data_IF_069210623528
#
_entry.id   IF_069210623528
#
_cell.length_a   1.000
_cell.length_b   1.000
_cell.length_c   1.000
_cell.angle_alpha   90.00
_cell.angle_beta   90.00
_cell.angle_gamma   90.00
#
_symmetry.space_group_name_H-M   'P 1'
#
loop_
_entity.id
_entity.type
_entity.pdbx_description
1 polymer ?
#
# COMPACT_ATOMS: atom_id res chain seq x y z
N UNK A 1 11.42 26.50 13.37
CA UNK A 1 11.35 25.63 12.75
C UNK A 1 11.08 26.15 11.63
N UNK A 2 11.86 25.80 10.75
CA UNK A 2 11.67 26.45 9.21
C UNK A 2 10.11 25.59 8.36
N UNK A 3 9.65 26.46 7.94
CA UNK A 3 8.71 26.24 6.89
C UNK A 3 8.75 26.64 6.03
N UNK A 4 8.82 26.01 4.97
CA UNK A 4 9.36 25.66 3.68
C UNK A 4 8.39 25.75 2.75
N UNK A 5 8.64 26.45 1.33
CA UNK A 5 8.12 25.84 0.09
C UNK A 5 8.92 25.34 -0.97
N UNK A 6 9.16 24.28 -0.85
CA UNK A 6 10.02 23.27 -1.72
C UNK A 6 9.63 23.07 -3.31
N UNK A 7 10.08 23.29 -3.92
CA UNK A 7 9.71 22.90 -5.47
C UNK A 7 11.28 22.35 -5.69
N UNK A 8 10.84 20.70 -6.19
CA UNK A 8 11.48 19.69 -6.92
C UNK A 8 11.03 19.58 -9.06
N UNK A 9 12.16 19.39 -9.70
CA UNK A 9 11.70 19.50 -10.89
C UNK A 9 12.70 18.33 -11.16
N UNK A 10 11.97 17.48 -11.88
CA UNK A 10 12.44 16.06 -12.64
C UNK A 10 12.01 15.69 -14.51
N UNK A 11 12.75 15.46 -14.72
CA UNK A 11 12.50 15.14 -16.17
C UNK A 11 12.86 13.13 -16.49
N UNK A 12 11.66 12.46 -17.50
CA UNK A 12 11.43 11.39 -16.94
C UNK A 12 11.25 11.04 -18.54
N UNK A 13 11.63 9.38 -18.96
CA UNK A 13 10.92 9.14 -19.95
C UNK A 13 10.15 8.01 -20.04
N UNK A 14 8.59 7.54 -20.51
CA UNK A 14 8.01 6.64 -20.88
C UNK A 14 8.30 6.12 -22.50
N UNK A 15 8.71 4.27 -22.10
CA UNK A 15 8.51 4.40 -23.42
C UNK A 15 7.35 3.85 -24.45
N UNK A 16 8.09 3.89 -25.59
CA UNK A 16 7.17 4.15 -26.76
C UNK A 16 6.61 2.77 -26.53
N UNK A 17 7.32 2.01 -26.00
CA UNK A 17 6.77 0.35 -26.35
C UNK A 17 5.38 -0.10 -24.92
N UNK A 18 5.49 1.14 -23.91
CA UNK A 18 4.12 1.36 -23.17
C UNK A 18 3.22 2.37 -23.78
N UNK A 19 2.67 2.61 -24.89
CA UNK A 19 2.01 3.47 -25.77
C UNK A 19 0.71 2.65 -25.46
N UNK A 20 -0.50 3.12 -24.80
CA UNK A 20 -2.10 2.65 -25.06
C UNK A 20 -1.92 1.98 -23.16
N UNK A 21 -1.40 1.92 -22.66
CA UNK A 21 -1.24 1.55 -21.06
C UNK A 21 -1.55 2.72 -20.35
N UNK A 22 -1.75 2.59 -18.94
CA UNK A 22 -2.05 3.34 -18.41
C UNK A 22 -0.89 4.02 -17.29
N UNK A 23 -1.00 4.75 -16.87
CA UNK A 23 0.42 5.81 -16.44
C UNK A 23 0.53 6.53 -15.27
N UNK A 24 0.86 5.80 -14.10
CA UNK A 24 0.46 6.85 -13.01
C UNK A 24 1.90 7.28 -12.17
N UNK A 25 1.52 8.76 -11.73
CA UNK A 25 2.72 8.88 -10.67
C UNK A 25 2.76 8.56 -9.22
N UNK A 26 3.38 8.03 -8.24
CA UNK A 26 3.26 7.70 -7.41
C UNK A 26 4.23 7.96 -6.29
N UNK A 27 3.49 8.86 -5.17
CA UNK A 27 4.24 9.42 -4.15
C UNK A 27 4.42 8.78 -2.74
N UNK A 28 5.44 7.80 -2.42
CA UNK A 28 5.08 7.27 -0.91
C UNK A 28 5.15 7.87 0.43
N UNK A 29 5.72 9.41 0.20
CA UNK A 29 5.03 10.44 1.31
C UNK A 29 6.51 11.70 0.72
N UNK A 30 5.10 12.89 0.55
CA UNK A 30 5.66 14.14 1.04
C UNK A 30 4.29 14.93 2.01
N UNK A 31 5.11 15.76 2.46
CA UNK A 31 4.70 16.12 3.47
C UNK A 31 4.89 18.01 3.33
N UNK A 32 3.93 18.46 3.17
CA UNK A 32 1.91 18.47 3.84
C UNK A 32 1.15 18.60 2.67
N UNK A 33 1.13 19.37 1.95
CA UNK A 33 0.67 20.18 0.96
C UNK A 33 1.28 19.78 -0.59
N UNK A 34 0.65 19.07 -1.22
CA UNK A 34 1.72 18.59 -2.11
C UNK A 34 1.04 18.86 -4.04
N UNK A 35 1.01 20.34 -4.37
CA UNK A 35 0.57 20.10 -5.70
C UNK A 35 1.64 19.39 -6.91
N UNK A 36 1.47 18.81 -7.66
CA UNK A 36 1.79 17.68 -8.88
C UNK A 36 1.39 18.86 -10.52
N UNK A 37 2.67 18.87 -10.93
CA UNK A 37 2.67 19.02 -11.99
C UNK A 37 3.44 18.38 -13.19
N UNK A 38 2.64 17.84 -14.59
CA UNK A 38 3.78 17.52 -15.75
C UNK A 38 3.45 18.13 -16.35
N UNK A 39 4.49 17.89 -17.63
CA UNK A 39 4.28 18.95 -18.87
C UNK A 39 3.51 20.12 -18.87
N UNK A 40 3.37 20.85 -17.60
CA UNK A 40 3.23 22.24 -17.34
C UNK A 40 1.31 21.61 -17.09
N UNK A 41 0.95 21.10 -17.11
CA UNK A 41 -0.22 20.58 -16.72
C UNK A 41 -0.46 19.65 -15.32
N UNK A 42 -1.51 21.06 -14.46
CA UNK A 42 -1.71 20.74 -13.23
C UNK A 42 -2.81 18.97 -13.18
N UNK A 43 -1.72 18.18 -12.22
CA UNK A 43 -2.50 17.29 -12.11
C UNK A 43 -3.47 16.56 -10.82
N UNK A 44 -3.26 17.95 -9.72
CA UNK A 44 -3.76 17.82 -8.70
C UNK A 44 -3.21 18.23 -7.40
N UNK A 45 -3.65 18.39 -6.31
CA UNK A 45 -3.03 18.52 -4.64
C UNK A 45 -3.56 16.92 -3.99
N UNK A 46 -2.65 16.99 -3.15
CA UNK A 46 -2.58 15.99 -2.27
C UNK A 46 -2.51 16.68 -1.15
N UNK A 47 -3.11 16.42 0.06
CA UNK A 47 -3.48 16.52 1.81
C UNK A 47 -3.38 15.94 2.56
N UNK A 48 -1.52 15.83 2.98
CA UNK A 48 -1.42 14.62 4.03
C UNK A 48 -0.35 14.64 4.21
N UNK A 49 0.80 14.38 5.28
CA UNK A 49 2.33 14.21 4.95
C UNK A 49 2.81 12.76 5.14
N UNK A 50 2.08 11.68 4.82
CA UNK A 50 2.53 10.09 5.21
C UNK A 50 2.04 9.04 4.69
N UNK A 51 0.88 9.35 3.78
CA UNK A 51 0.45 7.82 3.27
C UNK A 51 0.73 7.86 1.85
N UNK A 52 0.84 6.97 0.94
CA UNK A 52 0.72 6.94 -0.51
C UNK A 52 -0.36 7.72 -1.18
N UNK A 53 0.08 8.77 -1.89
CA UNK A 53 -0.84 9.21 -3.07
C UNK A 53 -0.81 8.47 -4.88
N UNK A 54 -1.19 8.63 -5.67
CA UNK A 54 -1.04 8.99 -7.43
C UNK A 54 -1.91 9.30 -7.40
N UNK A 55 -1.43 10.01 -8.77
CA UNK A 55 -2.26 10.85 -9.91
C UNK A 55 -1.93 10.10 -11.43
N UNK A 56 -3.14 10.07 -12.03
CA UNK A 56 -2.80 9.34 -13.25
C UNK A 56 -2.40 10.60 -14.39
N UNK A 57 -1.79 10.30 -14.75
CA UNK A 57 -1.03 11.31 -15.74
C UNK A 57 -1.10 10.76 -17.11
N UNK A 58 -1.57 9.51 -17.75
CA UNK A 58 -1.78 8.60 -18.91
C UNK A 58 -1.55 10.23 -20.17
N UNK A 59 -2.56 11.08 -20.22
CA UNK A 59 -3.24 12.02 -20.73
C UNK A 59 -2.55 13.11 -20.91
N UNK A 60 -1.29 13.75 -20.03
CA UNK A 60 -0.31 14.44 -20.45
C UNK A 60 0.72 14.08 -20.74
N UNK A 61 1.38 12.70 -20.55
CA UNK A 61 2.49 12.27 -21.23
C UNK A 61 3.13 12.26 -22.55
N UNK A 62 3.92 12.02 -22.57
CA UNK A 62 4.35 11.94 -24.29
C UNK A 62 5.45 10.91 -24.52
N UNK A 63 4.77 9.85 -24.91
CA UNK A 63 5.72 8.45 -25.22
C UNK A 63 6.92 8.48 -25.74
N UNK A 64 8.29 8.05 -25.70
CA UNK A 64 9.30 7.98 -26.13
C UNK A 64 10.02 9.40 -26.16
N UNK A 65 9.59 10.38 -25.64
CA UNK A 65 10.50 12.00 -25.11
C UNK A 65 10.47 12.59 -23.86
N UNK A 66 11.32 13.16 -23.26
CA UNK A 66 11.64 13.47 -22.27
C UNK A 66 10.11 14.50 -21.52
N UNK A 67 9.74 14.00 -20.44
CA UNK A 67 8.32 14.88 -19.93
C UNK A 67 9.37 15.02 -18.45
N UNK A 68 8.17 16.32 -18.15
CA UNK A 68 8.59 17.12 -16.91
C UNK A 68 7.96 17.28 -15.86
N UNK A 69 8.28 16.84 -14.36
CA UNK A 69 7.71 16.50 -13.75
C UNK A 69 7.75 18.19 -12.48
N UNK A 70 7.28 18.75 -12.12
CA UNK A 70 7.24 19.75 -11.38
C UNK A 70 6.32 19.18 -9.79
N UNK A 71 7.13 19.14 -8.86
CA UNK A 71 6.48 18.82 -7.15
C UNK A 71 6.74 19.99 -6.84
N UNK A 72 5.28 21.16 -6.42
CA UNK A 72 5.69 21.92 -4.68
C UNK A 72 4.96 21.36 -4.00
N UNK A 73 5.56 21.65 -2.68
CA UNK A 73 5.69 20.88 -1.22
C UNK A 73 5.89 21.91 -0.88
N UNK A 74 4.70 22.29 0.32
CA UNK A 74 4.23 23.21 1.44
C UNK A 74 4.07 22.76 2.55
N UNK A 75 4.66 22.72 3.51
CA UNK A 75 4.22 22.34 4.59
C UNK A 75 4.49 23.60 6.33
N UNK A 76 3.74 24.18 5.59
CA UNK A 76 2.67 25.57 6.36
C UNK A 76 1.76 24.75 7.33
N UNK A 77 1.51 25.03 8.41
CA UNK A 77 0.52 24.40 9.63
C UNK A 77 -1.17 25.11 8.73
N UNK A 78 -1.81 24.32 8.16
CA UNK A 78 -2.96 24.52 7.77
C UNK A 78 -3.93 23.37 8.83
N UNK A 79 -5.60 24.16 8.44
CA UNK A 79 -6.11 23.47 9.98
C UNK A 79 -6.54 21.91 9.66
N UNK A 80 -6.70 21.64 8.29
CA UNK A 80 -6.98 20.14 7.95
C UNK A 80 -5.77 19.39 7.31
N UNK A 81 -4.67 19.37 8.12
CA UNK A 81 -3.64 18.50 7.44
C UNK A 81 -3.31 18.24 8.91
N UNK A 82 -3.05 16.82 9.27
CA UNK A 82 -2.56 16.51 10.66
C UNK A 82 -1.46 16.00 10.51
N UNK A 83 -0.08 16.30 11.70
CA UNK A 83 -0.42 16.58 12.77
C UNK A 83 -0.05 18.12 12.64
N UNK A 84 -1.35 18.96 13.44
CA UNK A 84 -0.48 20.18 13.15
C UNK A 84 0.59 20.65 14.26
N UNK A 85 0.37 20.54 15.50
CA UNK A 85 1.55 20.30 16.22
C UNK A 85 1.57 19.21 17.48
N UNK A 86 3.01 18.72 17.85
CA UNK A 86 3.34 18.14 18.06
C UNK A 86 4.80 18.39 19.18
N UNK A 87 5.15 17.33 19.68
CA UNK A 87 7.05 17.32 20.00
C UNK A 87 8.13 16.77 19.20
N UNK A 88 7.83 16.47 17.95
CA UNK A 88 8.70 16.12 17.14
C UNK A 88 8.69 17.27 15.72
N UNK A 89 9.96 16.93 15.42
CA UNK A 89 10.20 17.83 14.20
C UNK A 89 9.12 17.07 12.77
N UNK A 90 8.50 18.13 12.27
CA UNK A 90 7.96 18.09 11.18
C UNK A 90 8.83 18.66 9.93
N UNK A 91 9.60 17.78 9.42
CA UNK A 91 10.23 17.76 8.20
C UNK A 91 9.37 18.05 6.84
N UNK A 92 9.81 19.04 6.12
CA UNK A 92 8.85 19.08 4.73
C UNK A 92 9.73 18.72 3.35
N UNK A 93 8.83 18.86 2.15
CA UNK A 93 9.18 17.53 1.32
C UNK A 93 8.90 16.54 0.91
N UNK A 94 9.30 16.14 -0.20
CA UNK A 94 9.41 14.91 -0.66
C UNK A 94 10.44 13.95 0.17
N UNK A 95 10.15 13.06 1.02
CA UNK A 95 11.20 12.61 2.17
C UNK A 95 10.84 10.23 1.53
N UNK A 96 10.13 10.15 0.70
CA UNK A 96 10.10 9.00 0.53
C UNK A 96 10.23 8.68 -0.76
N UNK A 97 9.96 7.48 -1.54
CA UNK A 97 10.15 7.26 -3.22
C UNK A 97 8.70 8.04 -4.04
N UNK A 98 9.39 8.25 -5.40
CA UNK A 98 8.60 8.95 -6.33
C UNK A 98 8.61 7.94 -7.56
N UNK A 99 7.50 7.15 -7.61
CA UNK A 99 7.24 6.20 -8.56
C UNK A 99 6.50 6.57 -10.07
N UNK A 100 6.85 5.86 -10.62
CA UNK A 100 6.17 6.09 -11.97
C UNK A 100 5.92 4.08 -12.02
N UNK A 101 4.21 3.75 -12.12
CA UNK A 101 3.21 3.12 -12.17
C UNK A 101 2.96 2.80 -13.65
N UNK A 102 3.09 1.63 -14.05
CA UNK A 102 2.30 1.45 -15.49
C UNK A 102 1.83 -0.08 -15.72
N UNK A 103 0.71 0.17 -16.21
CA UNK A 103 -0.42 -0.77 -16.24
C UNK A 103 -0.95 -1.01 -17.25
N UNK A 104 -2.09 -1.93 -17.54
CA UNK A 104 -3.24 -2.32 -18.47
C UNK A 104 -3.97 -1.32 -18.39
N UNK A 105 -4.50 -0.72 -19.37
CA UNK A 105 -6.08 -0.28 -19.23
C UNK A 105 -7.56 -1.26 -18.43
N UNK A 106 -7.19 -2.38 -18.03
CA UNK A 106 -8.17 -3.02 -17.35
C UNK A 106 -6.70 -3.53 -16.26
N UNK A 107 -7.07 -3.21 -14.66
CA UNK A 107 -6.01 -3.32 -13.90
C UNK A 107 -6.67 -3.13 -12.09
N UNK A 108 -6.01 -3.76 -11.21
CA UNK A 108 -6.35 -3.50 -9.84
C UNK A 108 -6.49 -2.12 -9.79
N UNK A 109 -7.40 -1.19 -8.90
CA UNK A 109 -7.82 -0.14 -8.53
C UNK A 109 -6.61 0.57 -8.00
N UNK A 110 -5.52 1.38 -8.89
CA UNK A 110 -4.47 2.32 -7.79
C UNK A 110 -5.68 3.30 -7.42
N UNK A 111 -6.56 3.98 -7.67
CA UNK A 111 -6.79 5.24 -6.99
C UNK A 111 -7.63 5.23 -5.82
N UNK A 112 -7.46 3.83 -5.49
CA UNK A 112 -8.45 3.76 -4.15
C UNK A 112 -7.32 3.88 -2.73
N UNK A 113 -7.38 5.38 -2.63
CA UNK A 113 -6.66 5.55 -1.51
C UNK A 113 -5.29 5.30 -1.06
N UNK A 114 -4.91 5.34 -2.51
CA UNK A 114 -3.13 4.97 -2.25
C UNK A 114 -3.12 3.59 -2.26
N UNK A 115 -4.05 2.69 -2.16
CA UNK A 115 -3.92 1.31 -1.72
C UNK A 115 -3.65 0.42 -3.39
N UNK A 116 -3.57 -0.80 -3.27
CA UNK A 116 -3.20 -1.97 -4.35
C UNK A 116 -4.58 -2.06 -4.84
N UNK A 117 -6.05 -1.52 -4.37
CA UNK A 117 -7.20 -2.05 -5.10
C UNK A 117 -7.11 -3.56 -4.50
N UNK A 118 -6.51 -3.99 -3.24
CA UNK A 118 -6.72 -5.86 -2.96
C UNK A 118 -6.65 -5.38 -1.51
N UNK A 119 -7.72 -6.44 -1.16
CA UNK A 119 -7.80 -6.50 0.18
C UNK A 119 -8.28 -8.17 0.83
N UNK A 120 -7.28 -8.54 2.10
CA UNK A 120 -7.69 -9.63 2.63
C UNK A 120 -8.72 -9.61 3.61
N UNK A 121 -10.13 -9.73 3.79
CA UNK A 121 -10.55 -9.81 4.93
C UNK A 121 -10.53 -11.21 5.75
N UNK A 122 -10.42 -10.76 6.98
CA UNK A 122 -10.40 -12.32 7.81
C UNK A 122 -11.42 -12.54 8.49
N UNK A 123 -12.55 -13.25 8.40
CA UNK A 123 -13.58 -13.32 9.18
C UNK A 123 -13.59 -14.40 10.20
N UNK A 124 -13.58 -15.51 10.07
CA UNK A 124 -13.43 -16.66 11.15
C UNK A 124 -12.17 -17.80 11.27
N UNK A 125 -11.43 -17.20 12.56
CA UNK A 125 -10.21 -17.45 12.19
C UNK A 125 -9.77 -18.63 13.42
N UNK A 126 -9.32 -19.96 13.45
CA UNK A 126 -9.04 -20.49 14.39
C UNK A 126 -8.16 -21.72 13.82
N UNK A 127 -7.75 -22.44 14.84
CA UNK A 127 -6.78 -23.77 13.87
C UNK A 127 -7.16 -24.66 13.39
N UNK A 128 -8.66 -24.66 12.86
CA UNK A 128 -8.88 -25.60 11.96
C UNK A 128 -9.01 -25.12 11.06
N UNK A 129 -9.36 -24.10 10.76
CA UNK A 129 -9.65 -22.81 9.62
C UNK A 129 -9.08 -21.61 9.26
N UNK A 130 -8.80 -20.89 8.51
CA UNK A 130 -8.97 -19.52 8.29
C UNK A 130 -10.26 -19.38 7.39
N UNK A 131 -11.40 -18.52 7.28
CA UNK A 131 -12.40 -18.53 6.62
C UNK A 131 -11.51 -16.94 6.04
N UNK A 132 -11.49 -16.40 4.75
CA UNK A 132 -11.30 -14.81 4.37
C UNK A 132 -12.26 -14.78 3.04
N UNK A 133 -11.99 -13.51 2.76
CA UNK A 133 -12.51 -12.99 1.71
C UNK A 133 -11.81 -12.43 1.27
N UNK A 134 -11.28 -12.25 -0.62
CA UNK A 134 -10.26 -11.69 -0.79
C UNK A 134 -11.33 -10.33 -1.46
N UNK A 135 -11.47 -9.00 -1.61
CA UNK A 135 -11.86 -8.40 -1.92
C UNK A 135 -10.61 -7.58 -3.12
N UNK A 136 -11.20 -7.32 -4.49
CA UNK A 136 -10.60 -7.17 -5.21
C UNK A 136 -10.91 -5.67 -6.06
N UNK A 137 -11.02 -4.55 -6.20
CA UNK A 137 -11.00 -3.55 -6.97
C UNK A 137 -10.68 -3.49 -8.29
N UNK A 138 -11.49 -3.32 -8.95
CA UNK A 138 -11.34 -3.52 -10.56
C UNK A 138 -11.66 -2.30 -11.58
N UNK A 139 -10.68 -1.67 -12.51
CA UNK A 139 -11.01 -0.95 -13.25
C UNK A 139 -10.94 -0.95 -14.63
N UNK A 140 -11.91 -0.69 -15.21
CA UNK A 140 -11.43 -0.86 -17.21
C UNK A 140 -11.81 0.84 -17.83
N UNK A 141 -10.65 0.77 -17.77
CA UNK A 141 -10.29 2.43 -18.97
C UNK A 141 -10.68 2.40 -20.17
N UNK A 142 -10.79 1.16 -20.84
CA UNK A 142 -11.32 0.72 -22.19
C UNK A 142 -12.76 1.44 -22.68
N UNK A 143 -13.06 1.93 -23.67
CA UNK A 143 -14.07 2.41 -24.39
C UNK A 143 -15.70 1.10 -24.56
N UNK A 144 -14.18 -0.23 -24.52
CA UNK A 144 -15.76 -1.57 -24.55
C UNK A 144 -15.72 -2.43 -23.54
N UNK A 145 -16.46 -3.22 -23.41
CA UNK A 145 -16.78 -4.03 -21.99
C UNK A 145 -15.50 -5.32 -22.28
N UNK A 146 -14.94 -5.14 -21.38
CA UNK A 146 -14.33 -6.71 -21.21
C UNK A 146 -14.18 -7.99 -20.02
N UNK A 147 -13.98 -8.73 -20.69
CA UNK A 147 -14.26 -9.99 -19.65
C UNK A 147 -12.94 -10.80 -18.98
N UNK A 148 -12.93 -10.44 -17.92
CA UNK A 148 -11.72 -11.19 -17.26
C UNK A 148 -11.60 -11.90 -16.29
N UNK A 149 -10.60 -12.84 -15.94
CA UNK A 149 -10.71 -13.73 -14.49
C UNK A 149 -9.80 -13.52 -13.42
N UNK A 150 -10.57 -13.17 -12.20
CA UNK A 150 -9.37 -12.45 -11.21
C UNK A 150 -9.26 -14.18 -10.69
N UNK A 151 -7.88 -14.15 -10.20
CA UNK A 151 -7.08 -15.36 -9.85
C UNK A 151 -6.17 -15.06 -8.62
N UNK A 152 -6.96 -15.89 -7.83
CA UNK A 152 -6.29 -15.86 -6.26
C UNK A 152 -5.90 -17.24 -5.79
N UNK A 153 -4.12 -17.22 -5.58
CA UNK A 153 -3.84 -18.33 -5.11
C UNK A 153 -3.25 -17.97 -3.58
N UNK A 154 -3.30 -18.66 -2.55
CA UNK A 154 -2.54 -18.61 -1.30
C UNK A 154 -1.07 -19.94 -1.55
N UNK A 155 -0.41 -18.97 -0.90
CA UNK A 155 1.10 -20.08 -0.57
C UNK A 155 1.19 -19.75 0.61
N UNK A 156 1.73 -21.29 1.24
CA UNK A 156 2.43 -20.96 2.14
C UNK A 156 4.15 -20.72 2.46
N UNK A 157 4.66 -20.48 3.55
CA UNK A 157 6.39 -20.17 3.55
C UNK A 157 7.35 -20.73 2.78
N UNK A 158 6.54 -21.94 2.45
CA UNK A 158 7.30 -22.39 1.15
C UNK A 158 7.21 -22.45 0.34
N UNK A 159 6.28 -21.66 -0.27
CA UNK A 159 5.79 -21.25 -1.76
C UNK A 159 4.74 -22.23 -2.85
N UNK A 160 4.23 -23.18 -1.30
CA UNK A 160 3.29 -24.20 -1.67
C UNK A 160 1.73 -23.64 -2.30
N UNK A 161 1.26 -23.75 -3.14
CA UNK A 161 -0.32 -23.45 -2.86
C UNK A 161 -1.00 -24.20 -1.68
N UNK A 162 -1.61 -23.85 -1.06
CA UNK A 162 -2.43 -24.46 0.43
C UNK A 162 -3.75 -23.74 0.04
N UNK A 163 -4.35 -22.85 -0.55
CA UNK A 163 -5.94 -22.82 -1.29
C UNK A 163 -5.42 -21.26 -2.38
N UNK A 164 -6.61 -21.42 -3.25
CA UNK A 164 -7.13 -20.42 -4.43
C UNK A 164 -8.38 -20.02 -4.36
N UNK A 165 -9.06 -18.86 -4.92
CA UNK A 165 -10.16 -18.96 -5.54
C UNK A 165 -10.07 -18.16 -6.97
N UNK A 166 -10.89 -18.27 -7.43
CA UNK A 166 -11.32 -17.43 -9.10
C UNK A 166 -12.46 -17.09 -9.30
N UNK A 167 -12.80 -15.82 -9.78
CA UNK A 167 -14.21 -15.74 -10.44
C UNK A 167 -13.43 -15.01 -11.91
N UNK A 168 -14.59 -15.00 -12.60
CA UNK A 168 -14.63 -14.48 -13.79
C UNK A 168 -16.07 -13.49 -13.95
N UNK A 169 -15.86 -12.32 -14.48
CA UNK A 169 -16.29 -10.92 -14.30
C UNK A 169 -16.57 -10.72 -15.82
N UNK A 170 -16.94 -9.69 -16.18
CA UNK A 170 -17.55 -8.59 -17.28
C UNK A 170 -17.50 -7.43 -16.65
N UNK A 171 -16.39 -6.63 -16.89
CA UNK A 171 -16.35 -5.17 -16.80
C UNK A 171 -16.61 -4.29 -17.93
N UNK A 172 -17.77 -3.57 -17.57
CA UNK A 172 -18.56 -2.57 -18.93
C UNK A 172 -17.39 -1.57 -18.92
N UNK A 173 -17.71 -0.96 -20.16
CA UNK A 173 -16.54 0.45 -20.40
C UNK A 173 -16.58 1.54 -19.52
N UNK A 174 -15.55 1.81 -18.82
CA UNK A 174 -15.39 3.24 -17.80
C UNK A 174 -15.59 2.41 -16.22
N UNK A 175 -15.82 0.85 -16.32
CA UNK A 175 -16.25 0.66 -15.12
C UNK A 175 -15.39 0.40 -13.83
N UNK A 176 -15.79 0.79 -12.94
CA UNK A 176 -14.57 0.37 -11.60
C UNK A 176 -15.64 -0.70 -10.68
N UNK A 177 -15.09 -1.82 -10.56
CA UNK A 177 -16.00 -2.70 -9.80
C UNK A 177 -15.12 -3.67 -8.64
N UNK A 178 -15.85 -3.74 -7.66
CA UNK A 178 -14.94 -4.49 -6.61
C UNK A 178 -15.85 -5.99 -6.58
N UNK A 179 -14.73 -7.03 -6.90
CA UNK A 179 -15.23 -8.79 -6.84
C UNK A 179 -14.91 -9.19 -5.42
N UNK A 180 -15.75 -10.00 -4.85
CA UNK A 180 -15.44 -10.20 -3.71
C UNK A 180 -15.75 -12.21 -3.98
N UNK A 181 -14.38 -12.42 -3.32
CA UNK A 181 -13.76 -14.23 -3.45
C UNK A 181 -13.80 -14.44 -2.49
N UNK A 182 -14.87 -15.89 -1.35
CA UNK A 182 -14.47 -16.35 -0.37
C UNK A 182 -12.90 -17.99 -0.56
N UNK A 183 -12.48 -17.56 0.20
CA UNK A 183 -11.40 -18.56 0.24
C UNK A 183 -11.53 -19.35 1.74
N UNK A 184 -10.89 -20.54 1.88
CA UNK A 184 -10.50 -20.91 3.04
C UNK A 184 -9.06 -21.81 3.38
N UNK A 185 -8.44 -21.52 4.10
CA UNK A 185 -6.83 -22.23 4.24
C UNK A 185 -7.46 -23.38 5.53
N UNK A 186 -7.40 -24.56 5.15
CA UNK A 186 -7.68 -25.78 6.24
C UNK A 186 -6.35 -25.60 7.40
N UNK A 187 -6.14 -26.51 8.55
CA UNK A 187 -5.38 -26.21 9.39
C UNK A 187 -4.41 -24.87 9.33
N UNK A 188 -4.84 -24.19 9.25
CA UNK A 188 -3.66 -22.54 8.78
C UNK A 188 -2.74 -22.48 10.13
N UNK A 189 -1.36 -22.31 9.21
CA UNK A 189 -0.30 -21.66 10.69
C UNK A 189 -0.88 -20.30 11.09
N UNK A 190 -1.32 -20.15 12.48
CA UNK A 190 -1.30 -18.92 12.97
C UNK A 190 -0.03 -17.93 12.91
N UNK A 191 -0.70 -16.44 12.51
CA UNK A 191 1.01 -15.58 13.21
C UNK A 191 0.71 -15.67 14.79
N UNK A 192 1.86 -15.82 15.03
CA UNK A 192 1.32 -15.45 17.06
C UNK A 192 2.84 -14.82 17.15
N UNK A 193 3.04 -13.22 16.51
CA UNK A 193 3.86 -12.51 17.28
C UNK A 193 5.33 -13.17 17.07
N UNK A 194 6.27 -12.51 18.04
CA UNK A 194 7.40 -12.88 18.00
C UNK A 194 7.89 -14.50 18.13
N UNK A 195 6.81 -15.32 18.61
CA UNK A 195 7.08 -16.92 19.08
C UNK A 195 6.74 -17.95 17.66
N UNK A 196 6.04 -17.00 16.79
CA UNK A 196 6.00 -17.82 15.46
C UNK A 196 5.56 -16.65 14.38
N UNK A 197 6.12 -15.80 13.77
CA UNK A 197 5.78 -14.85 12.50
C UNK A 197 5.76 -15.61 11.18
N UNK A 198 4.50 -16.17 11.35
CA UNK A 198 4.43 -17.24 10.27
C UNK A 198 3.37 -16.50 9.40
N UNK A 199 4.26 -16.16 7.91
CA UNK A 199 3.81 -15.33 6.84
C UNK A 199 3.65 -16.03 6.10
N UNK A 200 2.07 -15.82 4.80
CA UNK A 200 1.21 -16.61 3.71
C UNK A 200 1.65 -16.23 2.84
N UNK A 201 1.78 -15.80 1.53
CA UNK A 201 1.76 -15.32 0.40
C UNK A 201 0.40 -15.15 -0.40
N UNK A 202 -0.41 -14.36 -0.59
CA UNK A 202 -1.45 -14.42 -1.90
C UNK A 202 -0.71 -13.62 -2.98
N UNK A 203 -0.96 -14.27 -4.37
CA UNK A 203 -0.54 -13.93 -6.00
C UNK A 203 -1.92 -14.33 -6.35
N UNK A 204 -2.43 -13.02 -6.76
CA UNK A 204 -3.74 -12.56 -7.02
C UNK A 204 -3.39 -11.95 -8.47
N UNK A 205 -3.98 -12.28 -9.53
CA UNK A 205 -3.41 -12.42 -10.82
C UNK A 205 -5.10 -12.27 -11.68
N UNK A 206 -5.03 -11.28 -12.72
CA UNK A 206 -5.85 -10.14 -13.75
C UNK A 206 -5.72 -10.92 -14.80
N UNK A 207 -6.84 -11.99 -15.46
CA UNK A 207 -6.32 -12.37 -16.66
C UNK A 207 -7.48 -12.04 -18.20
N UNK A 208 -6.99 -12.04 -19.07
CA UNK A 208 -7.65 -12.06 -20.21
C UNK A 208 -7.54 -13.06 -21.59
N UNK A 209 -8.35 -14.33 -21.36
CA UNK A 209 -8.16 -15.17 -22.16
C UNK A 209 -7.30 -15.98 -21.20
N UNK A 210 -5.84 -16.13 -21.87
CA UNK A 210 -4.91 -16.84 -21.40
C UNK A 210 -3.38 -15.73 -21.14
N UNK A 211 -3.58 -14.63 -21.68
CA UNK A 211 -2.54 -13.35 -20.93
C UNK A 211 -3.05 -12.62 -19.76
N UNK A 212 -1.62 -12.73 -18.77
CA UNK A 212 -2.16 -12.20 -17.84
C UNK A 212 -1.64 -10.83 -17.66
N UNK A 213 -2.98 -9.47 -17.93
CA UNK A 213 -2.82 -8.18 -17.42
C UNK A 213 -2.74 -7.49 -16.33
N UNK A 214 -2.71 -7.98 -15.40
CA UNK A 214 -2.25 -7.33 -13.89
C UNK A 214 -2.06 -8.13 -12.82
N UNK A 215 -0.76 -8.18 -12.10
CA UNK A 215 -0.45 -8.87 -11.12
C UNK A 215 -0.23 -8.58 -9.47
N UNK A 216 -0.39 -9.08 -8.66
CA UNK A 216 0.10 -8.07 -7.40
C UNK A 216 0.38 -9.42 -6.41
N UNK A 217 1.64 -9.56 -5.36
CA UNK A 217 2.04 -10.80 -4.19
C UNK A 217 1.65 -9.35 -3.13
N UNK A 218 0.71 -10.29 -2.18
CA UNK A 218 0.42 -9.49 -0.81
C UNK A 218 1.39 -10.44 0.34
N UNK A 219 1.97 -10.55 1.01
CA UNK A 219 2.23 -11.22 2.30
C UNK A 219 1.41 -10.87 3.13
N UNK A 220 0.73 -11.84 3.83
CA UNK A 220 0.05 -11.58 5.39
C UNK A 220 -0.28 -12.47 6.12
N UNK A 221 -0.53 -12.22 7.66
CA UNK A 221 -0.63 -13.23 8.58
C UNK A 221 -1.83 -13.73 8.71
N UNK A 222 -2.04 -15.06 8.94
CA UNK A 222 -3.46 -15.65 9.55
C UNK A 222 -3.57 -15.34 11.03
N UNK A 223 -4.43 -14.68 11.52
CA UNK A 223 -4.60 -14.02 12.72
C UNK A 223 -5.67 -13.82 13.26
N UNK A 224 -6.46 -14.00 14.42
CA UNK A 224 -7.03 -13.46 15.11
C UNK A 224 -6.83 -12.67 16.54
N UNK A 225 -7.37 -11.69 16.87
CA UNK A 225 -7.30 -11.08 18.45
C UNK A 225 -8.33 -10.58 18.76
N UNK A 226 -9.11 -10.67 19.83
CA UNK A 226 -9.77 -9.55 20.78
C UNK A 226 -9.63 -8.76 22.16
N UNK A 227 -10.29 -7.53 22.66
CA UNK A 227 -10.00 -7.07 23.67
C UNK A 227 -11.02 -7.59 24.79
N UNK A 228 -10.19 -8.21 26.05
CA UNK A 228 -11.22 -8.29 26.78
C UNK A 228 -11.11 -7.38 28.27
N UNK A 229 -11.91 -7.09 28.86
CA UNK A 229 -12.11 -6.24 29.87
C UNK A 229 -11.07 -6.40 31.17
N UNK A 230 -11.14 -7.73 31.49
CA UNK A 230 -10.44 -8.79 32.32
C UNK A 230 -9.26 -9.22 32.37
N UNK A 231 -8.87 -9.58 30.89
CA UNK A 231 -7.59 -10.57 30.49
C UNK A 231 -7.06 -9.70 29.58
N UNK A 232 -7.46 -8.54 29.16
CA UNK A 232 -6.50 -7.44 28.16
C UNK A 232 -6.53 -8.11 26.84
N UNK A 233 -5.65 -7.64 26.34
CA UNK A 233 -4.84 -8.34 25.11
C UNK A 233 -5.38 -10.19 24.72
N UNK A 234 -6.14 -10.75 23.59
CA UNK A 234 -5.79 -12.38 23.35
C UNK A 234 -5.59 -12.19 21.88
N UNK A 235 -4.55 -12.84 21.43
CA UNK A 235 -4.20 -13.20 20.36
C UNK A 235 -4.41 -14.73 20.26
N UNK A 236 -5.07 -15.34 18.94
CA UNK A 236 -5.18 -16.23 18.89
C UNK A 236 -6.02 -17.52 20.26
N UNK A 237 -6.66 -17.02 20.94
CA UNK A 237 -7.04 -17.34 22.18
C UNK A 237 -6.32 -17.13 23.43
N UNK A 238 -5.05 -16.72 23.13
CA UNK A 238 -4.55 -16.55 24.33
C UNK A 238 -4.08 -15.37 24.89
N UNK A 239 -4.13 -15.35 25.86
CA UNK A 239 -3.77 -13.82 26.55
C UNK A 239 -2.24 -13.64 26.05
N UNK A 240 -1.80 -12.33 25.74
CA UNK A 240 -0.83 -11.63 25.35
C UNK A 240 -0.49 -10.67 25.93
N UNK A 241 0.28 -10.03 27.12
CA UNK A 241 0.78 -8.83 27.47
C UNK A 241 1.96 -7.98 26.41
N UNK A 242 0.85 -6.81 26.27
CA UNK A 242 1.34 -5.93 25.29
C UNK A 242 2.57 -5.17 26.26
N UNK A 243 4.24 -5.53 25.41
CA UNK A 243 4.78 -4.84 26.44
C UNK A 243 5.44 -3.75 25.12
N UNK A 244 4.56 -2.46 25.06
CA UNK A 244 5.17 -1.66 23.67
C UNK A 244 6.39 -0.76 23.81
N UNK A 245 6.70 -0.19 22.58
CA UNK A 245 7.24 0.99 22.44
C UNK A 245 6.86 1.85 21.42
N UNK A 246 6.95 3.11 21.63
CA UNK A 246 6.51 4.20 20.64
C UNK A 246 7.61 3.92 19.86
N UNK A 247 7.51 4.59 18.34
CA UNK A 247 8.59 4.64 17.39
C UNK A 247 8.00 5.58 16.32
N UNK A 248 9.10 6.86 16.14
CA UNK A 248 9.21 7.97 15.01
C UNK A 248 10.07 6.96 14.35
N UNK A 249 9.64 7.68 12.82
CA UNK A 249 10.49 7.37 11.62
C UNK A 249 11.88 8.60 11.37
N UNK A 250 12.15 9.09 12.40
CA UNK A 250 13.36 9.69 11.98
C UNK A 250 14.50 9.49 12.75
N UNK A 251 15.62 9.90 12.04
CA UNK A 251 17.30 9.69 12.55
C UNK A 251 17.82 10.79 12.56
N UNK A 252 19.12 10.73 12.92
CA UNK A 252 19.93 11.73 13.31
C UNK A 252 20.76 11.65 11.74
N UNK A 253 20.76 12.81 11.06
CA UNK A 253 21.36 13.77 9.99
C UNK A 253 20.77 13.40 8.24
N UNK A 254 19.45 12.40 8.70
CA UNK A 254 18.48 11.93 7.60
C UNK A 254 17.22 12.67 7.57
N UNK A 255 16.70 12.64 9.04
CA UNK A 255 15.19 13.27 9.41
C UNK A 255 14.32 12.28 9.20
N UNK A 256 13.21 12.35 8.06
CA UNK A 256 12.55 11.09 8.00
C UNK A 256 12.86 10.51 6.71
N UNK A 257 14.00 10.67 5.56
CA UNK A 257 14.21 10.23 4.46
C UNK A 257 15.14 8.83 4.85
N UNK A 258 14.76 8.30 5.16
CA UNK A 258 15.08 7.12 5.89
C UNK A 258 14.73 5.59 4.91
N UNK A 259 15.47 4.74 5.20
CA UNK A 259 15.34 3.36 4.04
C UNK A 259 15.15 1.93 4.57
N UNK A 260 14.65 1.18 4.05
CA UNK A 260 14.61 -0.01 4.94
C UNK A 260 15.56 -0.43 5.49
N UNK A 261 17.01 -0.40 5.79
CA UNK A 261 18.11 -0.90 6.73
C UNK A 261 17.75 0.25 7.33
N UNK A 262 17.55 1.39 7.67
CA UNK A 262 17.01 1.87 9.12
C UNK A 262 15.89 1.32 9.80
N UNK A 263 14.88 0.66 8.87
CA UNK A 263 13.80 0.32 9.88
C UNK A 263 14.02 -1.01 9.84
N UNK A 264 14.92 -1.75 9.19
CA UNK A 264 15.50 -2.78 9.90
C UNK A 264 16.02 -3.01 11.20
N UNK A 265 16.86 -2.16 11.07
CA UNK A 265 17.90 -2.00 12.53
C UNK A 265 16.92 -1.48 13.67
N UNK A 266 15.85 -0.56 13.70
CA UNK A 266 15.01 -0.23 14.60
C UNK A 266 14.34 -1.24 15.04
N UNK A 267 13.95 -2.13 14.04
CA UNK A 267 13.15 -3.77 14.41
C UNK A 267 13.90 -4.24 14.99
N UNK A 268 14.87 -4.82 15.10
CA UNK A 268 16.17 -5.55 15.40
C UNK A 268 16.31 -5.20 17.18
N UNK A 269 16.49 -3.26 17.34
CA UNK A 269 16.64 -3.24 18.78
C UNK A 269 15.69 -3.16 19.54
N UNK A 270 14.36 -3.03 18.91
CA UNK A 270 13.19 -3.12 19.43
C UNK A 270 12.85 -4.50 19.85
N UNK A 271 13.05 -5.36 19.42
CA UNK A 271 13.11 -7.07 19.58
C UNK A 271 14.06 -6.97 20.75
N UNK A 272 15.54 -6.46 20.84
CA UNK A 272 16.31 -6.69 21.68
C UNK A 272 16.17 -6.06 22.58
N UNK A 273 15.28 -5.25 23.08
CA UNK A 273 14.77 -4.53 24.54
C UNK A 273 13.33 -5.57 25.09
N UNK A 274 13.38 -6.28 24.08
CA UNK A 274 11.87 -7.47 24.44
C UNK A 274 10.65 -6.49 24.13
N UNK A 275 10.49 -5.96 23.12
CA UNK A 275 9.16 -5.41 23.50
C UNK A 275 8.35 -6.41 22.20
N UNK A 276 6.93 -6.93 22.61
CA UNK A 276 5.70 -7.60 21.87
C UNK A 276 5.27 -6.51 20.92
N UNK A 277 4.99 -5.10 20.90
CA UNK A 277 3.82 -4.13 20.25
C UNK A 277 4.95 -2.59 20.18
N UNK A 278 4.62 -2.47 19.26
CA UNK A 278 4.93 -1.10 18.84
C UNK A 278 3.71 -0.19 18.09
N UNK A 279 4.06 0.98 18.99
CA UNK A 279 3.12 2.03 18.47
C UNK A 279 3.73 3.00 17.42
N UNK A 280 3.23 2.68 16.10
CA UNK A 280 3.85 3.90 15.17
C UNK A 280 3.05 5.21 15.55
N UNK A 281 4.07 5.77 16.02
CA UNK A 281 3.91 7.60 16.61
C UNK A 281 3.62 8.20 15.60
N UNK A 282 3.36 9.30 15.22
CA UNK A 282 1.79 9.59 16.12
C UNK A 282 0.83 10.04 14.74
N UNK A 283 1.25 9.42 12.84
CA UNK A 283 0.78 9.66 11.97
C UNK A 283 0.95 7.97 11.58
N UNK A 284 0.22 8.85 10.19
CA UNK A 284 -0.12 7.46 9.57
C UNK A 284 1.30 6.67 8.71
N UNK A 285 1.58 5.64 8.40
CA UNK A 285 2.65 5.02 7.69
C UNK A 285 2.23 4.55 6.34
N UNK A 286 2.86 4.19 5.48
CA UNK A 286 3.35 3.72 4.29
C UNK A 286 2.78 2.15 4.77
N UNK A 287 2.13 1.42 3.31
CA UNK A 287 2.05 0.00 3.57
C UNK A 287 3.53 -0.51 3.29
#
# INVERSE_FOLDING_TARGET
MGKCKCSAYLEFTVDTLEQGNRVFIEFNGSNSITDVYVNGHYMGQHRGGYSTFRFDITDVIEFGKPNTLAVKVDNTVVEDVYPQMADFTFYGGIYRDVNLVITNQVHFDLMDHGSQGVYIVQEDVNEEKAALTIKAKLTNDLETEKKVRVWADILNAEGKVVAYTAKEVVLAAGENQTVEMPVVINNPTLWNGRKNAYMYEMKISLTSFNDTIDELSIPFGVRYFEVHPEKGFILNGQPLRLNGVSRHQDRKDMGWAITHKEHEEDMELIKEVGATSIRLAHYQHDQ
#
